data_IF_664255157149
#
_entry.id   IF_664255157149
#
_cell.length_a   1.000
_cell.length_b   1.000
_cell.length_c   1.000
_cell.angle_alpha   90.00
_cell.angle_beta   90.00
_cell.angle_gamma   90.00
#
_symmetry.space_group_name_H-M   'P 1'
#
loop_
_entity.id
_entity.type
_entity.pdbx_description
1 polymer ?
#
# COMPACT_ATOMS: atom_id res chain seq x y z
N UNK A 1 19.56 16.77 -44.63
CA UNK A 1 19.60 16.96 -43.00
C UNK A 1 18.75 15.81 -42.43
N UNK A 2 19.34 15.01 -41.54
CA UNK A 2 19.45 13.73 -41.24
C UNK A 2 17.83 13.83 -40.23
N UNK A 3 17.20 12.94 -40.84
CA UNK A 3 15.78 12.76 -39.99
C UNK A 3 16.17 11.43 -39.11
N UNK A 4 16.67 11.93 -37.84
CA UNK A 4 16.80 10.91 -36.54
C UNK A 4 15.67 10.61 -36.01
N UNK A 5 14.82 9.85 -36.33
CA UNK A 5 13.32 9.20 -35.98
C UNK A 5 13.91 8.77 -34.28
N UNK A 6 13.46 9.15 -33.57
CA UNK A 6 13.65 9.43 -32.09
C UNK A 6 12.26 8.20 -31.81
N UNK A 7 12.95 6.95 -31.55
CA UNK A 7 12.06 5.76 -31.55
C UNK A 7 11.51 5.66 -30.16
N UNK A 8 10.34 5.01 -30.04
CA UNK A 8 9.46 4.99 -28.51
C UNK A 8 10.51 4.21 -28.05
N UNK A 9 10.54 4.07 -26.56
CA UNK A 9 10.82 4.06 -25.36
C UNK A 9 9.83 3.17 -24.12
N UNK A 10 10.06 1.97 -24.59
CA UNK A 10 8.57 0.88 -23.51
C UNK A 10 9.36 1.16 -22.10
N UNK A 11 9.12 1.54 -21.19
CA UNK A 11 9.43 1.83 -19.69
C UNK A 11 8.71 0.97 -18.66
N UNK A 12 9.12 -0.04 -17.80
CA UNK A 12 8.34 -0.73 -17.19
C UNK A 12 9.20 -0.52 -15.74
N UNK A 13 7.87 -0.36 -14.69
CA UNK A 13 8.75 -0.82 -13.33
C UNK A 13 7.38 -1.79 -12.64
N UNK A 14 8.10 -2.05 -11.61
CA UNK A 14 8.30 -3.94 -10.90
C UNK A 14 7.71 -3.03 -9.45
N UNK A 15 6.44 -3.32 -8.90
CA UNK A 15 6.25 -2.74 -7.33
C UNK A 15 6.51 -4.37 -6.77
N UNK A 16 6.70 -4.33 -5.73
CA UNK A 16 6.64 -5.53 -4.54
C UNK A 16 6.06 -5.38 -3.51
N UNK A 17 5.29 -6.16 -3.12
CA UNK A 17 4.76 -5.97 -1.68
C UNK A 17 5.32 -6.74 -1.23
N UNK A 18 4.97 -6.08 0.44
CA UNK A 18 6.08 -7.08 1.79
C UNK A 18 5.38 -8.57 1.89
N UNK A 19 5.61 -9.49 2.19
CA UNK A 19 5.14 -10.98 2.44
C UNK A 19 4.31 -11.02 3.37
N UNK A 20 4.57 -10.26 4.86
CA UNK A 20 3.84 -10.21 5.63
C UNK A 20 2.62 -9.65 5.92
N UNK A 21 2.01 -8.60 4.96
CA UNK A 21 0.87 -7.62 4.77
C UNK A 21 0.62 -7.25 4.02
N UNK A 22 -0.61 -6.76 3.45
CA UNK A 22 -1.17 -5.76 1.87
C UNK A 22 -0.65 -5.05 2.00
N UNK A 23 0.06 -4.20 1.37
CA UNK A 23 0.18 -2.97 1.05
C UNK A 23 -1.11 -2.05 0.27
N UNK A 24 -1.49 -1.62 0.93
CA UNK A 24 -2.76 -0.14 0.70
C UNK A 24 -2.61 0.77 0.00
N UNK A 25 -3.23 1.67 -0.40
CA UNK A 25 -2.94 3.12 -1.35
C UNK A 25 -1.66 2.78 -1.99
N UNK A 26 -1.58 2.28 -2.70
CA UNK A 26 -0.18 2.17 -3.02
C UNK A 26 -0.11 3.05 -4.61
N UNK A 27 0.30 4.20 -4.83
CA UNK A 27 0.33 4.79 -5.75
C UNK A 27 1.98 5.10 -6.28
N UNK A 28 1.86 5.10 -7.80
CA UNK A 28 3.23 5.08 -8.48
C UNK A 28 3.31 6.30 -9.32
N UNK A 29 3.83 7.61 -9.12
CA UNK A 29 3.94 8.59 -9.82
C UNK A 29 5.05 8.83 -10.45
N UNK A 30 5.28 8.43 -11.97
CA UNK A 30 6.35 8.43 -13.07
C UNK A 30 6.88 9.94 -13.05
N UNK A 31 8.09 10.40 -12.96
CA UNK A 31 8.17 11.69 -13.15
C UNK A 31 9.14 12.00 -14.98
N UNK A 32 8.00 11.89 -15.88
CA UNK A 32 8.86 12.19 -17.19
C UNK A 32 8.82 13.91 -17.33
N UNK A 33 9.55 15.10 -17.83
CA UNK A 33 9.48 16.26 -17.73
C UNK A 33 9.34 16.28 -19.15
N UNK A 34 8.66 17.33 -19.45
CA UNK A 34 7.83 17.61 -21.02
C UNK A 34 9.09 17.99 -22.42
N UNK A 35 10.13 18.75 -21.03
CA UNK A 35 11.44 18.84 -22.04
C UNK A 35 12.04 17.98 -22.42
N UNK A 36 12.35 16.56 -22.19
CA UNK A 36 12.89 15.64 -22.66
C UNK A 36 12.03 14.76 -23.30
N UNK A 37 10.78 14.66 -22.74
CA UNK A 37 10.18 13.23 -23.38
C UNK A 37 8.89 14.00 -23.97
N UNK A 38 8.22 13.09 -25.14
CA UNK A 38 7.11 13.04 -25.16
C UNK A 38 6.24 12.28 -25.06
N UNK A 39 4.97 11.89 -23.82
CA UNK A 39 4.62 11.07 -23.38
C UNK A 39 3.77 10.66 -24.94
N UNK A 40 3.77 9.32 -25.10
CA UNK A 40 2.95 8.43 -26.11
C UNK A 40 1.85 8.19 -25.31
N UNK A 41 1.80 7.20 -24.69
CA UNK A 41 0.80 6.26 -23.83
C UNK A 41 1.23 5.34 -22.43
N UNK A 42 0.05 5.05 -21.88
CA UNK A 42 0.10 4.73 -20.39
C UNK A 42 -0.63 5.28 -19.28
N UNK A 43 -0.18 5.50 -18.50
CA UNK A 43 -0.52 5.63 -17.31
C UNK A 43 0.44 6.20 -15.91
N UNK A 44 0.87 7.72 -16.46
CA UNK A 44 1.74 8.31 -15.23
C UNK A 44 1.60 8.64 -14.23
N UNK A 45 -0.10 8.32 -13.46
CA UNK A 45 -0.03 7.94 -12.31
C UNK A 45 -0.99 6.93 -11.95
N UNK A 46 -0.66 5.78 -11.75
CA UNK A 46 -1.77 4.69 -11.37
C UNK A 46 -1.87 4.41 -9.93
N UNK A 47 -2.82 4.12 -9.04
CA UNK A 47 -3.17 3.82 -7.80
C UNK A 47 -4.28 2.58 -8.04
N UNK A 48 -3.65 1.88 -6.97
CA UNK A 48 -3.68 0.56 -6.49
C UNK A 48 -4.70 0.52 -4.89
N UNK A 49 -5.35 0.35 -4.80
CA UNK A 49 -6.40 -0.01 -3.56
C UNK A 49 -5.98 -1.09 -2.25
N UNK A 50 -5.45 -2.53 -3.39
CA UNK A 50 -4.25 -3.32 -2.46
C UNK A 50 -3.91 -3.79 -3.17
N UNK A 51 -2.48 -4.37 -2.67
CA UNK A 51 -1.35 -5.44 -3.54
C UNK A 51 -1.57 -6.78 -2.32
N UNK A 52 -1.37 -7.91 -2.80
CA UNK A 52 -1.74 -8.80 -2.06
C UNK A 52 -0.41 -9.24 -1.70
N UNK A 53 0.00 -9.90 -0.21
CA UNK A 53 1.07 -9.85 0.23
C UNK A 53 2.18 -10.80 -0.81
N UNK A 54 3.18 -10.46 -1.14
CA UNK A 54 4.46 -11.58 -1.62
C UNK A 54 3.94 -11.55 -3.17
N UNK A 55 2.85 -10.39 -3.55
CA UNK A 55 2.80 -10.33 -5.41
C UNK A 55 3.54 -9.21 -5.68
N UNK A 56 4.05 -9.10 -7.16
CA UNK A 56 4.56 -8.20 -8.02
C UNK A 56 3.19 -7.97 -8.80
N UNK A 57 3.44 -6.38 -8.87
CA UNK A 57 3.09 -5.26 -9.78
C UNK A 57 4.01 -4.53 -10.76
N UNK A 58 3.53 -5.12 -12.13
CA UNK A 58 4.35 -4.44 -13.28
C UNK A 58 3.28 -3.07 -13.68
N UNK A 59 3.66 -2.00 -13.73
CA UNK A 59 3.44 -0.86 -14.19
C UNK A 59 4.16 -0.65 -15.79
N UNK A 60 3.58 0.19 -16.52
CA UNK A 60 4.65 0.45 -18.17
C UNK A 60 3.78 1.83 -18.33
N UNK A 61 5.22 2.51 -19.19
CA UNK A 61 5.03 3.68 -20.09
C UNK A 61 5.90 3.70 -21.14
N UNK A 62 4.83 4.58 -22.13
CA UNK A 62 5.87 4.75 -23.86
C UNK A 62 6.35 5.71 -23.82
N UNK A 63 7.38 6.42 -23.46
CA UNK A 63 8.07 7.95 -24.04
C UNK A 63 8.30 7.81 -25.43
N UNK A 64 8.74 9.02 -26.14
CA UNK A 64 9.36 9.39 -27.11
C UNK A 64 10.71 10.15 -26.46
N UNK A 65 11.72 10.07 -26.67
CA UNK A 65 12.90 11.24 -26.18
C UNK A 65 13.37 12.06 -27.01
N UNK A 66 13.28 13.56 -26.70
CA UNK A 66 13.08 14.94 -27.45
C UNK A 66 14.55 14.97 -27.95
N UNK A 67 15.70 14.35 -27.24
CA UNK A 67 16.89 14.61 -27.43
C UNK A 67 17.65 13.09 -27.51
N UNK A 68 19.13 13.01 -27.86
CA UNK A 68 19.85 12.06 -27.92
C UNK A 68 20.31 12.52 -26.87
N UNK A 69 20.80 11.49 -25.54
CA UNK A 69 21.08 11.35 -24.29
C UNK A 69 21.45 10.47 -23.39
N UNK A 70 22.04 10.54 -22.41
CA UNK A 70 22.09 9.96 -20.99
C UNK A 70 20.93 10.33 -20.19
N UNK A 71 19.68 9.62 -19.96
CA UNK A 71 18.70 9.84 -18.72
C UNK A 71 18.99 9.11 -17.81
N UNK A 72 18.74 9.70 -16.42
CA UNK A 72 18.50 8.86 -15.85
C UNK A 72 16.72 8.30 -15.43
N UNK A 73 16.30 6.90 -15.37
CA UNK A 73 14.97 6.73 -15.60
C UNK A 73 14.61 5.90 -14.53
N UNK A 74 15.47 6.06 -12.76
CA UNK A 74 15.64 5.15 -12.38
C UNK A 74 14.47 5.65 -10.87
N UNK A 75 14.10 6.92 -11.02
CA UNK A 75 13.66 7.34 -9.43
C UNK A 75 12.02 8.02 -9.95
N UNK A 76 10.85 6.56 -9.45
CA UNK A 76 9.54 6.64 -9.24
C UNK A 76 9.10 6.82 -7.83
N UNK A 77 8.03 7.83 -7.53
CA UNK A 77 7.91 7.40 -6.18
C UNK A 77 7.11 6.71 -5.79
N UNK A 78 6.93 5.95 -4.69
CA UNK A 78 6.31 4.51 -4.37
C UNK A 78 5.66 5.55 -2.96
N UNK A 79 4.52 5.54 -2.51
CA UNK A 79 3.79 5.81 -1.30
C UNK A 79 2.56 4.90 -1.31
N UNK A 80 2.81 4.15 -0.39
CA UNK A 80 1.83 3.38 0.45
C UNK A 80 1.58 3.51 1.70
N UNK A 81 0.11 3.25 2.14
CA UNK A 81 -0.32 3.17 3.95
C UNK A 81 0.36 1.40 4.61
N UNK A 82 1.01 1.21 5.44
CA UNK A 82 1.36 0.61 5.85
C UNK A 82 -0.09 0.04 7.04
N UNK A 83 -0.60 -0.82 6.90
CA UNK A 83 -1.62 -0.57 7.47
C UNK A 83 -2.00 -0.53 9.33
N UNK A 84 -2.85 -0.17 9.72
CA UNK A 84 -2.62 0.42 11.58
C UNK A 84 -3.40 -0.89 12.12
N UNK A 85 -2.23 -0.73 12.80
CA UNK A 85 -2.99 -2.34 13.79
C UNK A 85 -3.44 -1.62 15.46
N UNK A 86 -3.87 -0.85 15.11
CA UNK A 86 -4.59 -0.02 16.12
C UNK A 86 -6.11 -0.43 16.33
N UNK A 87 -6.77 -0.95 15.02
CA UNK A 87 -8.28 -1.63 14.81
C UNK A 87 -8.24 -2.99 15.95
N UNK A 88 -7.28 -3.77 15.93
CA UNK A 88 -7.13 -5.02 16.81
C UNK A 88 -7.56 -4.55 18.05
N UNK A 89 -6.53 -4.21 18.99
CA UNK A 89 -6.36 -3.65 20.56
C UNK A 89 -7.27 -2.84 21.23
N UNK A 90 -8.44 -2.05 19.89
CA UNK A 90 -9.41 -1.16 20.46
C UNK A 90 -10.64 -2.20 20.68
N UNK A 91 -10.99 -2.83 19.71
CA UNK A 91 -11.75 -4.16 19.46
C UNK A 91 -11.78 -5.02 21.17
N UNK A 92 -10.34 -5.55 21.39
CA UNK A 92 -10.30 -6.35 22.57
C UNK A 92 -10.56 -5.61 23.69
N UNK A 93 -10.28 -4.17 23.70
CA UNK A 93 -10.67 -3.17 25.31
C UNK A 93 -11.91 -3.14 25.18
N UNK A 94 -12.73 -3.05 24.20
CA UNK A 94 -14.40 -2.60 24.23
C UNK A 94 -14.84 -4.19 24.58
N UNK A 95 -14.20 -4.99 24.15
CA UNK A 95 -14.77 -6.48 24.68
C UNK A 95 -14.70 -6.64 25.39
N UNK A 96 -13.37 -6.53 26.81
CA UNK A 96 -13.07 -6.90 27.78
C UNK A 96 -14.48 -5.97 28.69
N UNK A 97 -14.33 -4.79 28.40
CA UNK A 97 -15.03 -3.83 29.07
C UNK A 97 -16.82 -4.15 28.84
N UNK A 98 -17.29 -4.96 28.17
CA UNK A 98 -18.59 -5.26 27.56
C UNK A 98 -18.57 -6.21 28.52
N UNK A 99 -17.73 -7.09 28.39
CA UNK A 99 -17.61 -8.48 28.90
C UNK A 99 -17.36 -8.90 30.27
N UNK A 100 -16.65 -8.16 31.20
CA UNK A 100 -16.22 -8.04 32.13
C UNK A 100 -17.48 -7.84 33.52
N UNK A 101 -18.49 -6.60 33.28
CA UNK A 101 -19.34 -6.82 34.41
C UNK A 101 -20.32 -8.09 34.06
N UNK A 102 -20.65 -8.52 33.23
CA UNK A 102 -21.63 -9.99 33.04
C UNK A 102 -20.93 -11.06 33.75
N UNK A 103 -19.33 -11.11 33.89
CA UNK A 103 -18.68 -12.40 34.31
C UNK A 103 -18.40 -11.90 35.78
N UNK A 104 -18.43 -10.65 36.03
CA UNK A 104 -17.72 -10.28 37.28
C UNK A 104 -18.96 -10.23 38.55
N UNK A 105 -20.15 -9.56 38.07
CA UNK A 105 -20.89 -9.50 39.29
C UNK A 105 -21.27 -10.85 39.46
N UNK A 106 -21.95 -11.80 38.43
CA UNK A 106 -22.11 -13.13 38.97
C UNK A 106 -20.69 -14.11 39.78
N UNK A 107 -19.51 -14.01 39.64
CA UNK A 107 -18.70 -14.24 40.27
C UNK A 107 -18.31 -13.61 41.37
N UNK A 108 -19.05 -12.41 41.93
CA UNK A 108 -18.70 -11.72 43.25
C UNK A 108 -20.15 -12.42 43.89
N UNK A 109 -21.29 -12.71 43.53
CA UNK A 109 -22.23 -12.65 43.83
C UNK A 109 -21.82 -14.54 44.57
N UNK A 110 -21.27 -15.27 43.44
CA UNK A 110 -21.21 -16.35 43.97
C UNK A 110 -20.28 -16.60 45.22
N UNK A 111 -19.07 -15.76 45.24
CA UNK A 111 -18.08 -15.59 46.49
C UNK A 111 -18.87 -15.51 47.20
N UNK A 112 -19.59 -14.50 47.86
CA UNK A 112 -20.25 -14.44 49.03
C UNK A 112 -21.12 -15.23 49.55
N UNK A 113 -22.27 -15.92 48.49
CA UNK A 113 -22.68 -17.26 48.78
C UNK A 113 -22.04 -18.55 49.30
N UNK A 114 -21.04 -18.49 48.71
CA UNK A 114 -20.38 -19.88 49.07
C UNK A 114 -19.95 -20.17 50.30
N UNK A 115 -19.45 -18.74 50.77
CA UNK A 115 -18.89 -18.78 52.05
C UNK A 115 -19.74 -18.73 53.39
N UNK A 116 -20.89 -18.74 53.26
CA UNK A 116 -22.35 -18.87 54.26
C UNK A 116 -22.37 -20.76 53.99
N UNK A 117 -22.17 -21.55 52.95
CA UNK A 117 -22.31 -23.12 53.52
C UNK A 117 -21.02 -23.81 53.35
N UNK A 118 -20.11 -22.98 53.39
CA UNK A 118 -19.16 -23.58 53.71
C UNK A 118 -18.51 -23.70 55.13
#
# INVERSE_FOLDING_TARGET
MSSTELAAIFLTKTASAPSSRAARDVEIHDRFPDTDFTFLHGSRSTRWTSISPGTNITHAVIVIPRFVGGYNFTSAEILYKAGSDSKVTLEWICFAFITAPCIVIPYILWRSGASKYM
#
